data_IF_341606094490
#
_entry.id   IF_341606094490
#
_cell.length_a   1.000
_cell.length_b   1.000
_cell.length_c   1.000
_cell.angle_alpha   90.00
_cell.angle_beta   90.00
_cell.angle_gamma   90.00
#
_symmetry.space_group_name_H-M   'P 1'
#
loop_
_entity.id
_entity.type
_entity.pdbx_description
1 polymer ?
#
# COMPACT_ATOMS: atom_id res chain seq x y z
N UNK A 1 2.80 3.20 -38.00
CA UNK A 1 3.54 3.29 -36.62
C UNK A 1 3.73 1.81 -36.13
N UNK A 2 4.80 0.70 -35.87
CA UNK A 2 5.03 -0.27 -35.98
C UNK A 2 4.47 -0.29 -34.31
N UNK A 3 3.48 -1.10 -34.11
CA UNK A 3 3.04 -1.45 -32.73
C UNK A 3 4.20 -2.59 -32.19
N UNK A 4 4.87 -2.34 -31.48
CA UNK A 4 5.82 -2.56 -30.37
C UNK A 4 5.54 -2.72 -28.96
N UNK A 5 4.88 -2.68 -28.69
CA UNK A 5 4.50 -3.01 -27.26
C UNK A 5 5.71 -4.39 -27.00
N UNK A 6 6.74 -4.03 -26.87
CA UNK A 6 8.16 -4.89 -25.81
C UNK A 6 7.42 -5.27 -24.65
N UNK A 7 6.91 -6.30 -23.78
CA UNK A 7 6.73 -6.53 -22.48
C UNK A 7 7.80 -5.79 -21.86
N UNK A 8 7.02 -4.80 -20.91
CA UNK A 8 8.60 -4.00 -19.99
C UNK A 8 8.45 -4.98 -18.83
N UNK A 9 8.72 -6.25 -18.54
CA UNK A 9 8.52 -6.14 -17.14
C UNK A 9 9.19 -5.43 -16.24
N UNK A 10 9.03 -5.29 -14.79
CA UNK A 10 9.75 -4.22 -14.07
C UNK A 10 10.35 -5.59 -12.87
N UNK A 11 11.50 -6.06 -12.90
CA UNK A 11 12.45 -7.01 -12.14
C UNK A 11 12.27 -6.47 -10.79
N UNK A 12 12.38 -7.23 -9.51
CA UNK A 12 12.23 -6.91 -8.38
C UNK A 12 13.80 -6.34 -8.15
N UNK A 13 13.83 -5.00 -7.11
CA UNK A 13 14.49 -4.29 -6.69
C UNK A 13 14.91 -4.75 -4.95
N UNK A 14 14.00 -5.23 -4.20
CA UNK A 14 14.59 -5.58 -2.65
C UNK A 14 13.93 -7.14 -2.32
N UNK A 15 14.45 -8.09 -3.57
CA UNK A 15 14.30 -9.33 -3.52
C UNK A 15 15.41 -9.90 -2.22
N UNK A 16 15.66 -10.79 -1.44
CA UNK A 16 16.52 -11.63 -0.38
C UNK A 16 16.77 -10.26 0.38
N UNK A 17 16.40 -9.06 0.49
CA UNK A 17 16.47 -7.79 1.08
C UNK A 17 15.17 -7.60 2.26
N UNK A 18 14.07 -7.19 1.59
CA UNK A 18 12.94 -7.07 2.50
C UNK A 18 11.81 -8.02 2.58
N UNK A 19 12.14 -9.20 1.54
CA UNK A 19 11.60 -10.43 1.88
C UNK A 19 12.28 -11.25 0.76
N UNK A 20 12.40 -13.05 1.69
CA UNK A 20 13.07 -13.62 1.04
C UNK A 20 13.21 -14.17 -0.57
N UNK A 21 14.35 -14.07 -1.00
CA UNK A 21 14.20 -14.54 -2.51
C UNK A 21 14.13 -15.66 -3.20
N UNK A 22 14.10 -16.70 -2.11
CA UNK A 22 13.90 -17.97 -2.03
C UNK A 22 11.76 -18.19 -2.04
N UNK A 23 11.15 -18.57 -3.53
CA UNK A 23 9.98 -18.60 -3.64
C UNK A 23 8.91 -19.28 -2.86
N UNK A 24 9.81 -20.55 -2.75
CA UNK A 24 9.04 -21.54 -1.10
C UNK A 24 8.66 -20.84 -0.08
N UNK A 25 9.71 -20.17 0.37
CA UNK A 25 10.08 -19.59 2.54
C UNK A 25 9.08 -18.22 1.88
N UNK A 26 9.24 -17.92 0.75
CA UNK A 26 8.35 -16.51 0.56
C UNK A 26 7.12 -16.70 0.80
N UNK A 27 6.56 -17.64 -0.12
CA UNK A 27 4.98 -18.11 -0.45
C UNK A 27 4.58 -18.91 1.64
N UNK A 28 5.20 -19.27 2.19
CA UNK A 28 5.12 -19.70 3.27
C UNK A 28 5.21 -18.62 4.65
N UNK A 29 6.18 -17.80 4.61
CA UNK A 29 6.31 -16.76 5.40
C UNK A 29 5.23 -15.83 5.64
N UNK A 30 4.61 -15.43 4.36
CA UNK A 30 3.51 -14.89 4.02
C UNK A 30 2.08 -15.43 4.51
N UNK A 31 1.77 -17.10 3.91
CA UNK A 31 0.89 -17.74 4.52
C UNK A 31 0.73 -17.81 5.60
N UNK A 32 1.91 -18.00 6.40
CA UNK A 32 1.76 -18.14 8.27
C UNK A 32 1.20 -16.86 8.59
N UNK A 33 2.06 -15.75 8.26
CA UNK A 33 1.52 -14.70 8.29
C UNK A 33 0.26 -13.99 8.23
N UNK A 34 -0.89 -14.42 7.39
CA UNK A 34 -1.78 -14.29 7.03
C UNK A 34 -2.50 -15.49 8.10
N UNK A 35 -2.30 -16.53 7.77
CA UNK A 35 -3.06 -17.25 8.83
C UNK A 35 -2.96 -17.08 10.50
N UNK A 36 -2.03 -16.39 10.72
CA UNK A 36 -1.35 -15.89 12.10
C UNK A 36 -3.22 -14.51 12.55
N UNK A 37 -3.43 -13.98 11.68
CA UNK A 37 -4.65 -13.12 11.92
C UNK A 37 -6.17 -13.57 12.31
N UNK A 38 -5.72 -14.90 11.51
CA UNK A 38 -7.16 -15.93 11.70
C UNK A 38 -8.17 -15.70 10.80
N UNK A 39 -9.73 -16.35 10.83
CA UNK A 39 -10.68 -16.05 10.04
C UNK A 39 -10.93 -14.57 10.25
N UNK A 40 -11.29 -14.23 9.00
CA UNK A 40 -12.15 -12.89 8.51
C UNK A 40 -13.34 -12.77 8.14
N UNK A 41 -14.50 -12.56 8.77
CA UNK A 41 -16.04 -11.57 8.51
C UNK A 41 -16.20 -10.35 7.81
N UNK A 42 -15.26 -9.59 7.65
CA UNK A 42 -15.89 -8.31 7.30
C UNK A 42 -16.09 -8.05 6.33
N UNK A 43 -16.95 -6.99 5.54
CA UNK A 43 -17.41 -6.42 4.12
C UNK A 43 -15.80 -6.44 3.58
N UNK A 44 -16.23 -6.02 2.05
CA UNK A 44 -14.89 -5.55 1.61
C UNK A 44 -14.41 -4.04 1.73
N UNK A 45 -13.31 -3.66 1.92
CA UNK A 45 -13.16 -2.19 2.35
C UNK A 45 -12.99 -1.19 0.67
N UNK A 46 -13.15 -0.06 0.77
CA UNK A 46 -12.81 0.53 -0.46
C UNK A 46 -11.35 0.72 -0.65
N UNK A 47 -10.99 0.76 0.31
CA UNK A 47 -9.28 0.99 0.20
C UNK A 47 -8.47 0.14 1.94
N UNK A 48 -6.88 0.08 1.91
CA UNK A 48 -6.61 -0.15 2.81
C UNK A 48 -5.01 0.97 3.05
N UNK A 49 -4.51 0.73 3.93
CA UNK A 49 -3.64 1.78 4.40
C UNK A 49 -2.42 0.47 4.98
N UNK A 50 -1.21 0.63 4.63
CA UNK A 50 -0.48 -0.79 4.51
C UNK A 50 0.82 -0.35 4.69
N UNK A 51 2.16 -1.06 5.49
CA UNK A 51 3.11 -0.76 6.27
C UNK A 51 3.80 -1.12 4.53
N UNK A 52 5.32 -0.43 4.51
CA UNK A 52 5.98 -1.28 3.43
C UNK A 52 7.69 -1.47 3.84
N UNK A 53 7.56 -1.31 5.30
CA UNK A 53 9.43 -2.17 5.61
C UNK A 53 9.48 -3.69 5.43
N UNK A 54 10.46 -4.18 5.24
CA UNK A 54 10.87 -5.33 5.47
C UNK A 54 9.51 -6.87 6.23
N UNK A 55 9.46 -7.62 5.91
CA UNK A 55 8.24 -8.47 5.96
C UNK A 55 8.69 -9.00 7.55
N UNK A 56 10.10 -8.95 8.14
CA UNK A 56 10.42 -9.62 9.31
C UNK A 56 10.02 -8.31 10.49
N UNK A 57 9.90 -7.23 10.07
CA UNK A 57 9.36 -5.92 10.99
C UNK A 57 7.71 -5.59 10.61
N UNK A 58 7.21 -5.19 9.73
CA UNK A 58 6.03 -5.29 9.16
C UNK A 58 5.13 -5.86 8.58
N UNK A 59 5.67 -7.62 8.72
CA UNK A 59 4.70 -8.21 7.65
C UNK A 59 3.62 -8.68 8.67
N UNK A 60 3.35 -8.85 10.12
CA UNK A 60 2.37 -9.20 10.41
C UNK A 60 1.20 -7.91 10.64
N UNK A 61 1.95 -6.46 10.95
CA UNK A 61 0.59 -5.00 10.50
C UNK A 61 0.44 -5.40 9.23
N UNK A 62 1.07 -6.01 7.99
CA UNK A 62 0.50 -6.13 6.79
C UNK A 62 0.09 -7.16 6.68
N UNK A 63 -0.21 -8.03 7.11
CA UNK A 63 -1.56 -9.61 6.97
C UNK A 63 -2.31 -9.17 7.89
N UNK A 64 -3.02 -8.12 9.07
CA UNK A 64 -3.90 -7.52 9.27
C UNK A 64 -4.71 -7.04 8.20
N UNK A 65 -4.22 -6.35 6.78
CA UNK A 65 -5.02 -5.93 5.50
C UNK A 65 -4.94 -7.12 4.62
N UNK A 66 -3.63 -8.06 4.29
CA UNK A 66 -3.45 -9.01 3.42
C UNK A 66 -4.93 -10.12 3.88
N UNK A 67 -5.01 -10.46 5.42
CA UNK A 67 -5.75 -11.64 5.69
C UNK A 67 -7.20 -11.06 4.84
N UNK A 68 -8.16 -9.65 5.78
CA UNK A 68 -9.12 -9.39 4.69
C UNK A 68 -9.48 -9.72 3.43
N UNK A 69 -8.21 -8.71 2.74
CA UNK A 69 -8.44 -9.21 0.80
C UNK A 69 -8.19 -10.73 0.64
N UNK A 70 -7.77 -11.67 1.30
CA UNK A 70 -7.63 -12.84 1.36
C UNK A 70 -9.14 -13.78 1.49
N UNK A 71 -9.66 -13.01 1.88
CA UNK A 71 -11.64 -13.41 2.22
C UNK A 71 -12.11 -12.97 1.37
N UNK A 72 -12.00 -12.34 0.58
CA UNK A 72 -12.50 -11.85 -0.64
C UNK A 72 -11.76 -12.53 -1.73
N UNK A 73 -10.50 -13.20 -1.58
CA UNK A 73 -10.60 -13.51 -3.13
C UNK A 73 -11.00 -13.94 -3.88
N UNK A 74 -11.32 -14.09 -5.34
CA UNK A 74 -12.04 -13.81 -6.66
C UNK A 74 -12.96 -13.34 -6.77
N UNK A 75 -13.30 -12.41 -5.85
CA UNK A 75 -14.33 -10.73 -6.40
C UNK A 75 -13.34 -9.67 -6.55
N UNK A 76 -12.41 -9.41 -6.39
CA UNK A 76 -11.20 -8.48 -6.47
C UNK A 76 -10.18 -8.92 -7.42
N UNK A 77 -10.31 -7.97 -8.71
CA UNK A 77 -9.52 -8.50 -10.20
C UNK A 77 -8.53 -7.23 -10.30
N UNK A 78 -8.72 -6.25 -9.66
CA UNK A 78 -7.73 -4.72 -9.70
C UNK A 78 -7.16 -4.26 -8.40
N UNK A 79 -6.24 -4.11 -8.08
CA UNK A 79 -5.67 -3.94 -6.86
C UNK A 79 -4.70 -2.39 -7.16
N UNK A 80 -5.59 -1.30 -7.27
CA UNK A 80 -4.80 0.46 -7.88
C UNK A 80 -3.74 0.35 -6.41
N UNK A 81 -2.35 0.95 -6.53
CA UNK A 81 -1.32 1.13 -5.68
C UNK A 81 -0.42 2.37 -5.25
N UNK A 82 -0.85 2.62 -4.13
CA UNK A 82 -0.48 4.42 -4.40
C UNK A 82 0.70 4.73 -3.07
N UNK A 83 1.88 4.75 -3.60
CA UNK A 83 3.21 4.89 -2.60
C UNK A 83 4.09 5.92 -2.52
N UNK A 84 4.65 6.11 -2.16
CA UNK A 84 6.14 7.31 -2.07
C UNK A 84 6.78 6.89 -3.03
N UNK A 85 7.80 7.75 -4.14
CA UNK A 85 9.17 7.79 -4.40
C UNK A 85 10.23 7.72 -3.26
N UNK A 86 10.35 6.97 -2.65
CA UNK A 86 11.81 7.65 -2.00
C UNK A 86 13.47 7.84 -2.82
N UNK A 87 13.29 7.14 -3.81
CA UNK A 87 14.70 7.07 -4.62
C UNK A 87 14.81 8.73 -5.72
N UNK A 88 13.93 8.74 -5.93
CA UNK A 88 13.36 9.89 -6.90
C UNK A 88 12.51 11.04 -6.85
N UNK A 89 12.88 12.20 -7.04
CA UNK A 89 12.65 13.34 -6.42
C UNK A 89 11.24 13.57 -7.61
N UNK A 90 9.93 13.20 -7.29
CA UNK A 90 8.54 13.40 -7.49
C UNK A 90 8.18 14.68 -7.49
N UNK A 91 7.53 15.41 -7.98
CA UNK A 91 5.88 16.59 -7.91
C UNK A 91 5.02 16.08 -8.77
N UNK A 92 3.80 15.49 -7.97
CA UNK A 92 2.59 15.34 -8.55
C UNK A 92 2.98 13.33 -8.20
N UNK A 93 2.46 12.95 -9.39
CA UNK A 93 2.09 11.44 -9.48
C UNK A 93 2.70 11.22 -11.12
N UNK A 94 3.00 9.77 -10.43
CA UNK A 94 3.39 8.86 -11.84
C UNK A 94 3.47 7.62 -12.32
N UNK A 95 2.54 7.15 -13.23
CA UNK A 95 2.43 5.98 -13.42
C UNK A 95 3.33 4.91 -14.09
N UNK A 96 3.57 3.52 -13.44
CA UNK A 96 4.68 2.94 -14.06
C UNK A 96 4.59 2.38 -15.69
N UNK A 97 5.37 2.81 -16.30
CA UNK A 97 4.89 2.16 -17.73
C UNK A 97 5.58 0.99 -17.89
N UNK A 98 5.05 -0.04 -17.04
CA UNK A 98 5.67 -1.70 -17.61
C UNK A 98 4.03 -2.25 -17.31
N UNK A 99 4.38 -3.34 -17.98
CA UNK A 99 3.36 -4.44 -18.33
C UNK A 99 2.98 -5.75 -17.14
N UNK A 100 4.07 -5.75 -17.16
CA UNK A 100 4.36 -6.59 -15.18
C UNK A 100 5.57 -6.23 -14.21
N UNK A 101 5.34 -6.94 -13.47
CA UNK A 101 6.03 -6.78 -11.96
C UNK A 101 6.72 -8.01 -12.11
N UNK A 102 7.94 -8.68 -12.15
CA UNK A 102 8.55 -9.98 -11.35
C UNK A 102 8.57 -9.72 -9.74
N UNK A 103 8.11 -11.00 -9.48
CA UNK A 103 8.51 -11.31 -8.04
C UNK A 103 8.78 -12.65 -8.06
N UNK A 104 9.69 -13.12 -6.85
CA UNK A 104 9.95 -14.42 -6.40
C UNK A 104 8.98 -15.21 -6.81
N UNK A 105 7.76 -15.61 -7.03
CA UNK A 105 6.65 -15.65 -7.13
C UNK A 105 5.82 -16.17 -8.26
N UNK A 106 6.41 -15.37 -9.23
CA UNK A 106 5.70 -14.74 -10.45
C UNK A 106 5.48 -13.38 -10.92
N UNK A 107 4.62 -13.66 -11.88
CA UNK A 107 4.82 -11.97 -12.90
C UNK A 107 3.81 -11.52 -12.05
N UNK A 108 3.11 -10.35 -12.11
CA UNK A 108 1.90 -9.82 -11.40
C UNK A 108 1.64 -8.61 -12.62
N UNK A 109 0.69 -8.89 -13.58
CA UNK A 109 0.28 -8.17 -14.67
C UNK A 109 -0.01 -6.22 -14.28
N UNK A 110 0.40 -5.71 -15.03
CA UNK A 110 0.16 -4.03 -14.63
C UNK A 110 -0.88 -3.25 -15.25
N UNK A 111 -1.61 -2.97 -15.03
CA UNK A 111 -2.45 -2.10 -15.94
C UNK A 111 -1.98 -0.74 -16.27
N UNK A 112 -2.03 0.03 -17.38
CA UNK A 112 -1.70 1.41 -17.74
C UNK A 112 -2.87 2.05 -17.13
N UNK A 113 -2.70 3.20 -17.10
CA UNK A 113 -3.89 4.39 -16.66
C UNK A 113 -3.25 5.41 -17.44
N UNK A 114 -4.52 6.30 -17.51
CA UNK A 114 -4.78 7.23 -18.65
C UNK A 114 -4.71 8.74 -17.33
N UNK A 115 -5.20 8.52 -16.13
CA UNK A 115 -5.25 9.47 -15.29
C UNK A 115 -3.83 10.15 -15.06
N UNK A 116 -2.54 9.77 -15.08
CA UNK A 116 -1.72 10.22 -14.61
C UNK A 116 -0.32 10.07 -15.83
N UNK A 117 0.43 10.59 -15.98
CA UNK A 117 1.62 10.72 -16.79
C UNK A 117 2.35 9.36 -16.35
N UNK A 118 3.60 8.67 -17.67
CA UNK A 118 3.96 7.43 -16.76
C UNK A 118 5.60 7.83 -16.95
N UNK A 119 6.41 7.21 -15.75
CA UNK A 119 7.56 7.83 -16.02
C UNK A 119 8.32 6.12 -15.47
N UNK A 120 9.55 5.42 -15.68
CA UNK A 120 10.04 4.95 -14.76
C UNK A 120 10.66 5.02 -13.84
N UNK A 121 11.58 6.38 -13.58
CA UNK A 121 12.58 7.00 -12.56
C UNK A 121 11.84 6.57 -11.50
N UNK A 122 10.53 6.95 -10.89
CA UNK A 122 9.82 6.98 -9.51
C UNK A 122 9.87 5.48 -9.22
N UNK A 123 10.27 4.36 -9.87
CA UNK A 123 9.77 3.15 -9.99
C UNK A 123 10.66 2.20 -10.18
N UNK A 124 11.72 2.31 -10.92
CA UNK A 124 12.97 1.62 -11.17
C UNK A 124 13.40 0.98 -9.96
N UNK A 125 13.66 1.59 -8.71
CA UNK A 125 14.48 1.37 -7.75
C UNK A 125 13.37 1.56 -6.14
N UNK A 126 12.46 1.47 -6.95
CA UNK A 126 11.43 1.75 -5.43
C UNK A 126 10.61 0.46 -4.87
N UNK A 127 10.83 0.34 -3.36
CA UNK A 127 10.31 -0.64 -2.98
C UNK A 127 8.85 -0.82 -2.46
N UNK A 128 8.02 0.42 -2.24
CA UNK A 128 7.11 0.57 -1.53
C UNK A 128 5.90 0.46 -2.23
N UNK A 129 5.75 0.29 -3.24
CA UNK A 129 5.09 -0.58 -4.52
C UNK A 129 4.96 -1.93 -4.41
N UNK A 130 6.57 -2.44 -4.86
CA UNK A 130 7.00 -3.77 -4.87
C UNK A 130 6.62 -4.58 -3.73
N UNK A 131 7.07 -4.38 -2.59
CA UNK A 131 6.66 -5.31 -1.23
C UNK A 131 5.47 -5.76 -0.98
N UNK A 132 4.58 -5.03 -1.98
CA UNK A 132 2.79 -5.34 -1.86
C UNK A 132 2.41 -6.67 -2.55
N UNK A 133 3.34 -6.87 -3.33
CA UNK A 133 2.87 -8.14 -4.53
C UNK A 133 3.29 -9.10 -4.22
N UNK A 134 3.90 -9.47 -3.37
CA UNK A 134 4.07 -10.93 -3.11
C UNK A 134 2.77 -11.00 -2.11
N UNK A 135 2.18 -10.12 -0.96
CA UNK A 135 1.38 -10.40 -0.35
C UNK A 135 0.22 -10.78 -1.16
N UNK A 136 -0.09 -9.55 -1.92
CA UNK A 136 -1.20 -9.94 -2.93
C UNK A 136 -0.96 -11.03 -3.68
N UNK A 137 -0.12 -11.82 -4.21
CA UNK A 137 -0.22 -13.00 -5.17
C UNK A 137 -0.56 -14.49 -4.43
N UNK A 138 -0.39 -14.08 -2.49
CA UNK A 138 -0.17 -15.14 -1.89
C UNK A 138 -2.33 -14.93 -1.21
N UNK A 139 -2.61 -13.94 -1.50
CA UNK A 139 -4.10 -13.39 -0.43
C UNK A 139 -5.02 -13.65 -1.68
N UNK A 140 -4.46 -13.02 -3.01
CA UNK A 140 -5.58 -12.42 -3.92
C UNK A 140 -5.36 -13.77 -5.12
N UNK A 141 -4.27 -14.78 -5.07
CA UNK A 141 -4.01 -15.78 -6.77
C UNK A 141 -3.23 -14.92 -7.72
N UNK A 142 -3.25 -15.61 -8.46
CA UNK A 142 -2.30 -14.74 -9.76
C UNK A 142 -3.07 -14.09 -10.46
N UNK A 143 -3.83 -14.00 -10.79
CA UNK A 143 -4.91 -13.33 -11.66
C UNK A 143 -5.41 -12.15 -11.89
N UNK A 144 -4.92 -11.31 -10.44
CA UNK A 144 -4.88 -10.31 -10.50
C UNK A 144 -3.91 -9.47 -10.98
N UNK A 145 -4.63 -8.26 -11.35
CA UNK A 145 -3.59 -6.85 -12.10
C UNK A 145 -3.64 -5.59 -11.20
N UNK A 146 -2.16 -5.31 -11.41
CA UNK A 146 -2.16 -3.44 -10.28
C UNK A 146 -2.14 -2.60 -11.57
N UNK A 147 -2.86 -1.59 -10.50
CA UNK A 147 -1.99 -0.13 -11.33
C UNK A 147 -1.25 0.47 -10.54
N UNK A 148 0.34 0.28 -10.62
CA UNK A 148 0.91 1.21 -9.36
C UNK A 148 1.46 2.75 -10.36
N UNK A 149 1.09 3.36 -9.22
CA UNK A 149 1.11 4.92 -9.14
C UNK A 149 2.14 5.84 -7.59
N UNK A 150 3.31 6.03 -8.21
CA UNK A 150 4.16 6.77 -7.63
C UNK A 150 3.44 8.04 -7.06
N UNK A 151 3.67 8.27 -5.95
CA UNK A 151 3.06 9.79 -5.39
C UNK A 151 4.07 10.56 -4.76
N UNK A 152 4.56 11.71 -5.27
CA UNK A 152 5.52 12.17 -4.78
C UNK A 152 4.76 14.05 -3.80
N UNK A 153 5.99 14.94 -3.59
CA UNK A 153 4.66 15.97 -3.49
C UNK A 153 3.91 16.45 -4.14
N UNK A 154 2.37 16.84 -3.42
CA UNK A 154 1.46 16.96 -4.12
C UNK A 154 0.45 17.67 -2.73
N UNK A 155 -0.45 17.84 -3.41
CA UNK A 155 -1.47 18.92 -2.62
C UNK A 155 -2.64 17.50 -1.75
N UNK A 156 -3.54 17.47 -1.20
CA UNK A 156 -4.37 16.43 -0.46
C UNK A 156 -5.35 16.40 -1.67
N UNK A 157 -6.06 17.53 -1.96
CA UNK A 157 -7.29 17.50 -3.01
C UNK A 157 -6.95 16.80 -4.16
N UNK A 158 -5.46 17.25 -4.54
CA UNK A 158 -5.08 16.59 -6.10
C UNK A 158 -5.23 15.23 -6.30
N UNK A 159 -4.24 14.31 -4.91
CA UNK A 159 -4.11 13.11 -4.83
C UNK A 159 -5.70 12.63 -4.86
N UNK A 160 -6.34 13.03 -4.03
CA UNK A 160 -7.85 12.59 -3.96
C UNK A 160 -8.91 12.56 -4.86
N UNK A 161 -8.33 13.19 -6.01
CA UNK A 161 -9.26 13.21 -7.10
C UNK A 161 -8.11 12.32 -8.15
N UNK A 162 -7.00 12.27 -8.42
CA UNK A 162 -6.44 11.18 -9.06
C UNK A 162 -7.04 9.93 -8.49
N UNK A 163 -6.79 9.49 -6.84
CA UNK A 163 -7.32 8.17 -6.33
C UNK A 163 -9.02 7.86 -6.87
N UNK A 164 -9.88 8.64 -6.83
CA UNK A 164 -11.55 8.77 -7.33
C UNK A 164 -11.16 8.61 -9.24
N UNK A 165 -10.35 9.33 -9.63
CA UNK A 165 -10.02 8.63 -11.19
C UNK A 165 -9.67 7.61 -11.13
N UNK A 166 -8.62 7.16 -10.74
CA UNK A 166 -7.90 6.03 -10.50
C UNK A 166 -9.04 4.34 -10.52
N UNK A 167 -9.74 5.09 -9.59
CA UNK A 167 -10.52 3.72 -8.92
C UNK A 167 -12.21 3.77 -9.95
N UNK A 168 -12.17 5.11 -10.75
CA UNK A 168 -13.40 4.96 -11.50
C UNK A 168 -13.43 4.52 -13.06
N UNK A 169 -11.84 4.51 -13.31
CA UNK A 169 -11.30 3.65 -14.48
C UNK A 169 -11.23 2.36 -14.18
N UNK A 170 -10.76 1.72 -12.90
CA UNK A 170 -10.53 0.43 -12.71
C UNK A 170 -11.98 -0.09 -12.63
N UNK A 171 -13.07 0.04 -12.02
CA UNK A 171 -14.29 -0.26 -12.24
C UNK A 171 -14.51 -1.15 -11.16
N UNK A 172 -15.50 -1.86 -10.41
CA UNK A 172 -16.30 -2.52 -9.59
C UNK A 172 -15.61 -3.70 -8.62
N UNK A 173 -14.94 -4.40 -9.41
CA UNK A 173 -13.92 -5.26 -8.69
C UNK A 173 -12.63 -4.63 -8.17
N UNK A 174 -12.21 -3.22 -7.78
CA UNK A 174 -11.29 -2.32 -7.65
C UNK A 174 -11.04 -2.23 -6.06
N UNK A 175 -9.73 -2.78 -5.63
CA UNK A 175 -9.38 -1.97 -4.44
C UNK A 175 -8.12 -1.33 -4.44
N UNK A 176 -8.42 -0.13 -3.37
CA UNK A 176 -6.88 0.73 -3.05
C UNK A 176 -6.29 0.10 -1.97
N UNK A 177 -4.45 -0.04 -2.44
CA UNK A 177 -3.80 -0.18 -1.37
C UNK A 177 -2.67 1.32 -1.16
N UNK A 178 -3.00 2.23 -0.16
CA UNK A 178 -1.60 2.89 -0.19
C UNK A 178 -0.99 2.45 1.00
N UNK A 179 -0.11 2.64 0.34
CA UNK A 179 1.55 1.92 0.71
C UNK A 179 2.06 3.04 1.30
N UNK A 180 2.54 3.10 2.80
CA UNK A 180 3.35 4.19 3.84
C UNK A 180 3.44 3.24 5.10
N UNK A 181 5.05 3.68 5.49
CA UNK A 181 5.23 3.40 7.04
C UNK A 181 5.02 4.62 7.78
N UNK A 182 4.68 5.16 8.36
CA UNK A 182 4.79 6.01 9.94
C UNK A 182 5.84 7.09 10.44
N UNK A 183 6.33 7.44 11.88
CA UNK A 183 7.43 7.93 11.99
C UNK A 183 8.52 6.87 11.52
N UNK A 184 9.87 7.68 11.87
CA UNK A 184 11.35 6.90 11.48
C UNK A 184 12.44 7.39 12.51
N UNK A 185 12.67 6.39 12.80
CA UNK A 185 14.41 6.53 13.61
C UNK A 185 13.88 7.19 14.61
N UNK A 186 12.84 7.23 15.41
CA UNK A 186 13.27 8.19 17.07
C UNK A 186 12.71 6.48 18.01
N UNK A 187 12.93 6.86 19.31
CA UNK A 187 12.86 6.20 20.58
C UNK A 187 11.07 5.36 20.66
N UNK A 188 11.00 4.58 20.82
CA UNK A 188 9.34 4.10 21.14
C UNK A 188 8.52 4.73 21.51
N UNK A 189 9.06 5.63 22.43
CA UNK A 189 8.08 6.52 23.56
C UNK A 189 7.49 7.56 22.18
N UNK A 190 8.47 8.09 21.74
CA UNK A 190 8.05 9.13 21.00
C UNK A 190 7.70 8.98 19.47
N UNK A 191 7.77 7.89 18.13
CA UNK A 191 7.56 7.25 17.69
C UNK A 191 5.63 6.54 18.17
N UNK A 192 5.49 5.97 19.12
CA UNK A 192 4.10 5.88 19.42
C UNK A 192 3.41 7.08 19.70
N UNK A 193 4.00 8.14 20.39
CA UNK A 193 2.68 9.06 20.50
C UNK A 193 2.59 9.95 18.87
N UNK A 194 3.60 9.97 17.93
CA UNK A 194 3.15 10.53 16.19
C UNK A 194 2.62 9.78 16.15
N UNK A 195 2.57 8.16 15.83
CA UNK A 195 2.10 7.16 15.45
C UNK A 195 0.41 7.09 16.05
N UNK A 196 0.19 7.52 17.08
CA UNK A 196 -1.15 7.39 17.72
C UNK A 196 -1.77 8.96 17.32
N UNK A 197 -0.98 9.87 17.01
CA UNK A 197 -1.63 11.32 16.63
C UNK A 197 -2.17 10.81 14.95
N UNK A 198 -0.77 10.22 14.10
CA UNK A 198 -0.77 10.23 12.90
C UNK A 198 -2.26 9.10 12.39
N UNK A 199 -2.31 8.05 13.61
CA UNK A 199 -3.74 7.22 13.60
C UNK A 199 -5.23 8.09 13.70
N UNK A 200 -4.99 8.64 14.77
CA UNK A 200 -5.95 9.74 15.11
C UNK A 200 -6.25 10.58 14.26
N UNK A 201 -5.36 11.46 13.73
CA UNK A 201 -6.27 12.56 12.41
C UNK A 201 -6.52 11.70 11.14
N UNK A 202 -6.04 9.75 11.06
CA UNK A 202 -6.64 9.25 10.18
C UNK A 202 -8.00 9.06 10.33
N UNK A 203 -8.28 8.46 11.37
CA UNK A 203 -9.70 8.18 11.58
C UNK A 203 -10.77 9.54 11.75
N UNK A 204 -10.43 10.16 12.10
CA UNK A 204 -10.87 11.96 12.27
C UNK A 204 -10.77 12.50 10.58
N UNK A 205 -10.60 12.15 9.86
CA UNK A 205 -10.72 12.73 8.16
C UNK A 205 -9.99 13.89 8.58
N UNK A 206 -8.52 14.13 9.02
CA UNK A 206 -7.95 15.60 9.16
C UNK A 206 -6.46 15.38 8.65
N UNK A 207 -6.54 15.06 7.14
CA UNK A 207 -5.53 15.13 6.56
C UNK A 207 -4.54 15.71 6.43
N UNK A 208 -4.86 17.21 7.39
CA UNK A 208 -4.06 18.72 7.28
C UNK A 208 -2.84 18.18 8.74
N UNK A 209 -3.40 17.65 9.57
CA UNK A 209 -3.18 17.38 10.59
C UNK A 209 -1.65 16.29 10.49
N UNK A 210 -1.65 15.30 9.70
CA UNK A 210 -0.70 14.51 9.54
C UNK A 210 0.70 15.14 9.21
N UNK A 211 1.71 15.21 9.65
CA UNK A 211 2.48 16.25 9.15
C UNK A 211 3.69 15.60 8.31
N UNK A 212 4.27 16.14 7.41
CA UNK A 212 5.39 15.96 6.37
C UNK A 212 6.25 14.37 7.31
N UNK A 213 6.86 14.60 8.27
CA UNK A 213 7.66 13.67 8.59
C UNK A 213 6.84 12.19 9.60
N UNK A 214 5.48 12.88 9.51
CA UNK A 214 4.83 11.54 10.11
C UNK A 214 4.65 10.24 9.40
N UNK A 215 5.22 10.38 8.32
CA UNK A 215 4.96 9.14 7.51
C UNK A 215 5.78 9.16 6.10
N UNK A 216 6.36 8.24 5.86
CA UNK A 216 7.57 8.11 4.12
C UNK A 216 6.58 8.40 3.14
N UNK A 217 5.06 7.77 3.62
CA UNK A 217 4.33 8.12 2.23
C UNK A 217 3.42 9.64 2.52
N UNK A 218 3.12 10.02 3.35
CA UNK A 218 2.31 11.17 3.55
C UNK A 218 1.52 11.99 2.66
N UNK A 219 2.25 11.75 1.42
CA UNK A 219 1.37 12.83 0.14
C UNK A 219 0.19 11.81 -0.07
N UNK A 220 0.64 10.27 -0.24
CA UNK A 220 -0.38 8.99 -0.80
C UNK A 220 -1.00 8.84 0.09
N UNK A 221 -0.95 9.39 1.83
CA UNK A 221 -1.44 8.88 3.12
C UNK A 221 -2.65 10.37 2.73
N UNK A 222 -1.85 11.64 3.10
CA UNK A 222 -2.73 12.55 3.31
C UNK A 222 -4.10 12.48 1.96
N UNK A 223 -3.48 12.36 0.72
CA UNK A 223 -4.55 12.13 -0.08
C UNK A 223 -5.94 10.78 -0.14
N UNK A 224 -5.37 10.00 0.28
CA UNK A 224 -6.51 8.40 0.95
C UNK A 224 -7.32 9.15 2.00
N UNK A 225 -6.86 9.70 2.78
CA UNK A 225 -8.07 10.42 4.00
C UNK A 225 -8.69 11.74 3.40
N UNK A 226 -7.94 12.19 2.20
CA UNK A 226 -8.51 13.26 2.11
C UNK A 226 -9.82 12.80 0.70
N UNK A 227 -9.55 11.47 0.20
CA UNK A 227 -10.57 10.82 -0.55
C UNK A 227 -11.99 10.27 -0.22
N UNK A 228 -11.49 9.66 0.98
CA UNK A 228 -12.35 8.86 2.30
C UNK A 228 -13.32 10.24 2.67
N UNK A 229 -12.21 11.11 2.92
CA UNK A 229 -13.43 12.10 3.72
C UNK A 229 -14.67 12.69 2.91
N UNK A 230 -13.88 13.20 1.33
CA UNK A 230 -15.13 13.90 0.28
C UNK A 230 -15.72 12.65 -0.14
N UNK A 231 -16.01 11.28 0.09
CA UNK A 231 -16.52 10.88 -0.61
C UNK A 231 -17.66 10.17 0.67
N UNK A 232 -17.35 9.94 1.99
CA UNK A 232 -18.43 9.65 2.77
C UNK A 232 -18.33 8.55 3.75
N UNK A 233 -16.87 7.81 3.12
CA UNK A 233 -16.16 6.83 3.67
C UNK A 233 -15.56 6.87 5.02
N UNK A 234 -15.87 5.48 5.51
CA UNK A 234 -14.76 5.81 6.69
C UNK A 234 -14.02 4.73 7.57
N UNK A 235 -12.65 5.60 7.59
CA UNK A 235 -11.46 4.71 8.49
C UNK A 235 -11.46 3.86 9.67
N UNK A 236 -11.47 2.39 9.50
CA UNK A 236 -11.29 1.70 10.81
C UNK A 236 -9.64 1.16 11.13
N UNK A 237 -9.04 1.66 11.90
CA UNK A 237 -7.79 1.09 12.63
C UNK A 237 -8.17 -0.70 12.72
N UNK A 238 -7.14 -1.35 12.19
CA UNK A 238 -6.71 -2.61 12.08
C UNK A 238 -5.68 -2.93 13.08
N UNK A 239 -4.79 -2.69 12.97
CA UNK A 239 -3.68 -2.84 13.57
C UNK A 239 -2.61 -0.88 13.59
N UNK A 240 -1.90 -0.90 14.84
CA UNK A 240 -0.73 0.12 14.65
C UNK A 240 0.41 -0.75 15.92
N UNK A 241 1.84 -0.61 15.26
CA UNK A 241 2.79 -1.40 16.23
C UNK A 241 3.94 -0.62 15.03
N UNK A 242 5.23 -0.86 15.99
CA UNK A 242 6.38 -0.53 15.45
C UNK A 242 7.09 -1.50 15.16
N UNK A 243 8.58 -1.42 14.56
CA UNK A 243 9.62 -2.35 14.42
C UNK A 243 9.90 -2.97 15.85
N UNK A 244 9.54 -2.05 16.91
CA UNK A 244 10.11 -3.03 18.60
C UNK A 244 9.20 -3.92 18.69
N UNK A 245 7.75 -4.02 18.22
CA UNK A 245 6.83 -5.19 18.42
C UNK A 245 6.98 -6.46 17.72
N UNK A 246 8.15 -6.34 17.34
CA UNK A 246 8.89 -7.82 16.54
C UNK A 246 10.03 -8.00 17.26
N UNK A 247 11.11 -7.33 15.60
CA UNK A 247 13.03 -7.92 15.86
C UNK A 247 13.81 -6.55 15.74
N UNK A 248 13.02 -5.63 16.23
CA UNK A 248 13.92 -4.46 16.35
C UNK A 248 14.00 -3.72 17.99
N UNK A 249 14.58 -2.63 17.85
CA UNK A 249 15.08 -2.12 18.99
C UNK A 249 14.27 -1.36 19.26
N UNK A 250 13.94 -0.71 20.91
CA UNK A 250 12.88 0.19 20.72
C UNK A 250 13.32 1.66 21.21
N UNK A 251 15.10 1.52 20.94
CA UNK A 251 15.87 2.94 20.92
C UNK A 251 15.61 3.48 19.51
N UNK A 252 15.47 2.75 18.39
CA UNK A 252 15.16 3.59 16.72
C UNK A 252 14.27 2.65 16.38
N UNK A 253 13.09 2.96 16.25
CA UNK A 253 12.01 2.23 15.82
C UNK A 253 11.24 2.87 14.15
N UNK A 254 10.12 2.40 13.27
CA UNK A 254 9.46 2.83 12.50
C UNK A 254 8.20 2.55 12.92
N UNK A 255 7.17 3.46 12.75
CA UNK A 255 6.12 2.69 12.93
C UNK A 255 5.33 2.47 11.69
N UNK A 256 3.97 1.41 12.05
CA UNK A 256 3.15 0.57 10.68
C UNK A 256 2.15 0.96 10.93
N UNK A 257 1.05 1.35 9.80
CA UNK A 257 -0.38 1.65 10.24
C UNK A 257 -1.23 0.46 9.38
N UNK A 258 -2.19 -0.39 9.97
CA UNK A 258 -2.75 -1.00 9.24
C UNK A 258 -4.21 -0.47 9.13
N UNK A 259 -5.40 -0.49 8.33
CA UNK A 259 -6.38 0.55 8.70
C UNK A 259 -7.25 0.01 7.23
N UNK A 260 -8.34 -0.39 7.36
CA UNK A 260 -9.51 -0.18 6.54
C UNK A 260 -9.94 1.03 5.98
N UNK A 261 -10.16 1.37 4.87
CA UNK A 261 -11.56 2.45 4.77
C UNK A 261 -12.70 2.21 3.84
N UNK A 262 -13.93 1.77 4.93
CA UNK A 262 -14.94 0.83 4.70
C UNK A 262 -15.74 1.77 3.46
N UNK A 263 -16.70 1.44 3.15
CA UNK A 263 -17.22 1.89 2.06
C UNK A 263 -18.44 2.38 2.84
N UNK A 264 -19.29 3.86 2.49
CA UNK A 264 -19.84 4.46 3.24
C UNK A 264 -21.49 3.82 4.01
N UNK A 265 -21.73 3.90 4.92
CA UNK A 265 -22.74 3.00 5.44
C UNK A 265 -23.87 3.54 4.75
N UNK A 266 -24.76 2.25 3.85
CA UNK A 266 -26.37 2.84 3.76
C UNK A 266 -26.63 3.46 4.75
N UNK A 267 -27.37 4.88 4.79
CA UNK A 267 -28.17 5.48 5.68
C UNK A 267 -29.31 4.82 5.82
N UNK A 268 -29.72 4.02 6.76
CA UNK A 268 -31.42 3.62 7.00
C UNK A 268 -32.16 4.66 6.24
#
# INVERSE_FOLDING_TARGET
>A
MPSITSETVRPPAVAGRFYPADPNRLRDDIAQLIDNVGPVSEPLAAAYIVPHAGYRYSGPVAAEVYARLAAHRGKIKRVVLVGPSHHYPLRGHAAAPYTAWQTPLGQVRAAPTNVVGSSRLPHEAEHSLEVQLPFLQVALGEDIEVTPVACGMSQAPDTARMIAALLDEAGEETVLVCSTDLSHFHDQATAERIDAATAQAIKSLRPREIAAQHACGVFALRGTVAWADATGRRPRQLALATSADTVGSPERVVGYPAFAIDFPGVAE
#
